data_IF_384718954397
#
_entry.id   IF_384718954397
#
_cell.length_a   1.000
_cell.length_b   1.000
_cell.length_c   1.000
_cell.angle_alpha   90.00
_cell.angle_beta   90.00
_cell.angle_gamma   90.00
#
_symmetry.space_group_name_H-M   'P 1'
#
loop_
_entity.id
_entity.type
_entity.pdbx_description
1 polymer ?
#
# COMPACT_ATOMS: atom_id res chain seq x y z
N UNK A 1 -15.54 3.36 -20.90
CA UNK A 1 -14.98 4.14 -20.19
C UNK A 1 -13.81 3.71 -20.53
N UNK A 2 -13.41 3.12 -20.01
CA UNK A 2 -12.73 2.56 -20.46
C UNK A 2 -11.68 3.34 -20.70
N UNK A 3 -11.13 4.38 -21.13
CA UNK A 3 -9.92 4.94 -21.54
C UNK A 3 -9.55 5.40 -20.48
N UNK A 4 -10.33 5.05 -19.33
CA UNK A 4 -9.88 5.85 -18.08
C UNK A 4 -9.05 5.44 -17.37
N UNK A 5 -7.90 6.41 -16.22
CA UNK A 5 -6.99 5.69 -16.20
C UNK A 5 -7.50 4.78 -14.77
N UNK A 6 -6.46 3.73 -15.23
CA UNK A 6 -6.89 2.60 -13.71
C UNK A 6 -6.64 3.57 -12.34
N UNK A 7 -7.78 3.91 -11.65
CA UNK A 7 -8.62 4.01 -10.29
C UNK A 7 -8.88 2.95 -9.38
N UNK A 8 -8.84 2.66 -8.59
CA UNK A 8 -9.46 1.49 -8.16
C UNK A 8 -10.85 2.12 -7.48
N UNK A 9 -11.77 0.87 -8.16
CA UNK A 9 -13.01 1.09 -8.08
C UNK A 9 -13.39 1.15 -6.62
N UNK A 10 -13.24 0.53 -5.95
CA UNK A 10 -13.38 0.91 -4.38
C UNK A 10 -12.65 1.37 -3.75
N UNK A 11 -11.73 2.46 -4.25
CA UNK A 11 -11.10 3.04 -2.89
C UNK A 11 -11.59 3.60 -2.09
N UNK A 12 -12.76 4.72 -2.25
CA UNK A 12 -13.12 5.30 -1.32
C UNK A 12 -13.36 4.43 -0.17
N UNK A 13 -14.50 3.17 -0.70
CA UNK A 13 -14.91 2.47 0.23
C UNK A 13 -13.61 1.66 1.39
N UNK A 14 -12.81 1.11 0.29
CA UNK A 14 -11.63 0.50 1.39
C UNK A 14 -11.20 1.05 2.61
N UNK A 15 -10.38 2.49 1.82
CA UNK A 15 -9.74 3.23 3.14
C UNK A 15 -10.89 3.73 4.14
N UNK A 16 -12.47 3.87 3.92
CA UNK A 16 -13.44 4.11 4.88
C UNK A 16 -13.40 2.83 5.87
N UNK A 17 -13.94 1.62 5.40
CA UNK A 17 -13.53 0.42 5.93
C UNK A 17 -12.40 0.39 6.90
N UNK A 18 -11.49 0.65 5.95
CA UNK A 18 -10.16 0.52 6.82
C UNK A 18 -9.97 1.92 7.97
N UNK A 19 -10.96 2.81 7.97
CA UNK A 19 -10.53 4.05 8.56
C UNK A 19 -9.34 4.37 9.03
N UNK A 20 -7.83 4.60 8.65
CA UNK A 20 -6.99 4.71 9.44
C UNK A 20 -6.76 6.03 9.93
N UNK A 21 -5.96 5.47 10.89
CA UNK A 21 -5.55 6.99 11.94
C UNK A 21 -3.96 7.38 11.72
N UNK A 22 -3.76 8.18 12.15
CA UNK A 22 -2.70 9.01 12.25
C UNK A 22 -1.77 8.59 13.31
N UNK A 23 -0.64 7.21 12.34
CA UNK A 23 0.53 6.81 13.11
C UNK A 23 -0.08 5.43 12.89
N UNK A 24 -0.92 4.90 12.20
CA UNK A 24 -1.26 3.71 12.34
C UNK A 24 0.11 3.04 11.03
N UNK A 25 0.05 1.51 10.90
CA UNK A 25 1.30 1.04 9.87
C UNK A 25 0.29 0.23 9.08
N UNK A 26 0.44 0.83 7.60
CA UNK A 26 -0.49 -0.43 6.84
C UNK A 26 0.21 -0.94 5.91
N UNK A 27 -0.10 -1.53 5.29
CA UNK A 27 0.67 -2.76 4.26
C UNK A 27 -0.47 -2.47 3.04
N UNK A 28 0.08 -1.87 1.83
CA UNK A 28 -0.89 -1.77 0.28
C UNK A 28 0.32 -3.46 -0.11
N UNK A 29 -0.87 -4.28 -0.15
CA UNK A 29 -0.15 -5.45 -0.67
C UNK A 29 -0.12 -5.30 -2.49
N UNK A 30 -0.17 -4.30 -3.06
CA UNK A 30 -0.02 -3.94 -4.71
C UNK A 30 0.42 -2.62 -4.91
N UNK A 31 1.20 -1.82 -4.48
CA UNK A 31 1.50 -0.59 -4.46
C UNK A 31 1.19 -0.24 -6.54
N UNK A 32 1.40 -0.70 -7.02
CA UNK A 32 1.01 -0.20 -8.88
C UNK A 32 1.50 1.03 -8.86
N UNK A 33 0.31 1.79 -9.22
CA UNK A 33 0.57 3.26 -9.12
C UNK A 33 0.03 4.05 -8.56
N UNK A 34 0.59 3.30 -7.16
CA UNK A 34 0.06 4.15 -5.71
C UNK A 34 -1.39 5.65 -5.41
N UNK A 35 -2.33 4.43 -5.65
CA UNK A 35 -3.40 4.87 -5.10
C UNK A 35 -3.91 4.84 -4.12
N UNK A 36 -3.98 3.89 -3.67
CA UNK A 36 -4.18 3.26 -1.92
C UNK A 36 -3.48 4.11 -0.70
N UNK A 37 -2.12 3.55 -1.57
CA UNK A 37 -0.56 4.56 -1.01
C UNK A 37 -1.13 5.87 -0.83
N UNK A 38 -1.37 6.62 -1.78
CA UNK A 38 -1.95 7.68 -1.84
C UNK A 38 -2.37 8.24 -0.56
N UNK A 39 -3.67 7.41 -0.77
CA UNK A 39 -4.98 7.66 0.24
C UNK A 39 -4.59 7.50 1.54
N UNK A 40 -3.95 6.34 1.91
CA UNK A 40 -3.21 6.41 3.15
C UNK A 40 -2.73 7.20 4.09
N UNK A 41 -1.23 7.58 2.90
CA UNK A 41 -0.44 8.71 3.50
C UNK A 41 -1.23 9.70 3.80
N UNK A 42 -2.31 10.14 3.27
CA UNK A 42 -2.72 11.38 3.00
C UNK A 42 -3.70 11.55 4.90
N UNK A 43 -3.95 10.36 5.16
CA UNK A 43 -5.01 10.03 6.22
C UNK A 43 -3.64 9.69 7.67
N UNK A 44 -2.42 9.78 7.39
CA UNK A 44 -1.24 9.84 8.50
C UNK A 44 -0.91 8.53 8.31
N UNK A 45 -0.74 7.90 7.58
CA UNK A 45 -0.18 6.23 7.77
C UNK A 45 0.66 6.09 7.48
N UNK A 46 1.90 5.29 8.30
CA UNK A 46 3.55 4.67 7.42
C UNK A 46 2.20 3.68 6.53
N UNK A 47 3.46 3.44 5.24
CA UNK A 47 2.68 2.34 4.65
C UNK A 47 4.33 1.87 4.17
N UNK A 48 3.58 0.51 4.30
CA UNK A 48 4.71 -0.64 3.79
C UNK A 48 3.49 -0.93 2.04
N UNK A 49 4.70 -0.87 0.99
CA UNK A 49 4.11 -1.02 0.01
C UNK A 49 4.93 -1.98 -0.98
N UNK A 50 4.41 -3.56 -1.25
CA UNK A 50 4.37 -4.48 -1.56
C UNK A 50 4.39 -4.67 -3.42
N UNK A 51 5.42 -4.61 -3.89
CA UNK A 51 5.27 -4.58 -5.74
C UNK A 51 6.06 -5.31 -6.05
N UNK A 52 6.25 -6.33 -7.31
CA UNK A 52 7.71 -7.46 -7.66
C UNK A 52 7.64 -6.31 -9.66
N UNK A 53 6.92 -5.40 -9.69
CA UNK A 53 7.55 -4.65 -11.05
C UNK A 53 8.42 -3.59 -10.38
N UNK A 54 9.80 -3.73 -10.83
CA UNK A 54 10.27 -2.71 -10.58
C UNK A 54 10.25 -1.71 -11.24
N UNK A 55 9.77 -1.54 -12.24
CA UNK A 55 9.16 -0.10 -12.27
C UNK A 55 8.28 0.69 -11.50
N UNK A 56 7.63 0.11 -11.24
CA UNK A 56 6.30 0.55 -9.63
C UNK A 56 7.21 1.16 -8.26
N UNK A 57 8.32 0.13 -8.05
CA UNK A 57 9.19 0.35 -6.83
C UNK A 57 9.94 1.50 -7.38
N UNK A 58 10.73 1.36 -8.75
CA UNK A 58 11.26 2.85 -9.11
C UNK A 58 10.27 3.87 -9.02
N UNK A 59 9.25 4.12 -9.42
CA UNK A 59 8.30 5.19 -9.24
C UNK A 59 8.24 5.29 -8.26
N UNK A 60 7.55 4.53 -6.82
CA UNK A 60 7.40 4.55 -5.31
C UNK A 60 8.85 4.98 -4.96
N UNK A 61 9.09 5.00 -5.32
CA UNK A 61 11.12 4.97 -4.48
C UNK A 61 11.28 6.88 -4.96
N UNK A 62 10.54 7.39 -5.50
CA UNK A 62 10.87 8.94 -5.69
C UNK A 62 9.79 9.88 -5.15
N UNK A 63 8.90 8.92 -4.42
CA UNK A 63 7.83 9.99 -3.86
C UNK A 63 8.55 10.26 -2.42
N UNK A 64 7.94 11.43 -2.23
CA UNK A 64 8.78 12.02 -1.16
C UNK A 64 8.75 11.67 0.43
N UNK A 65 7.76 10.84 0.42
CA UNK A 65 7.48 10.36 1.67
C UNK A 65 8.01 8.99 2.01
N UNK A 66 9.19 8.24 1.36
CA UNK A 66 10.33 7.53 1.55
C UNK A 66 10.94 8.24 1.98
N UNK A 67 11.76 9.78 1.75
CA UNK A 67 12.65 10.53 2.01
C UNK A 67 12.82 11.44 3.53
N UNK A 68 11.68 11.14 4.19
CA UNK A 68 11.45 11.25 5.71
C UNK A 68 11.90 10.60 6.47
N UNK A 69 12.37 11.33 7.62
CA UNK A 69 13.29 10.53 8.82
C UNK A 69 12.10 10.53 10.11
N UNK A 70 11.45 8.72 10.26
CA UNK A 70 11.56 8.14 9.99
C UNK A 70 10.52 8.32 8.87
N UNK A 71 10.71 6.98 7.58
CA UNK A 71 10.01 7.11 6.14
C UNK A 71 8.40 6.67 6.81
N UNK A 72 7.82 7.60 5.67
CA UNK A 72 6.42 7.23 6.29
C UNK A 72 6.20 6.65 4.99
N UNK A 73 7.16 6.32 3.62
CA UNK A 73 6.65 5.00 3.02
C UNK A 73 7.99 4.46 2.53
N UNK A 74 7.81 3.06 2.54
CA UNK A 74 8.60 2.15 2.63
C UNK A 74 8.35 1.48 1.64
N UNK A 75 8.83 0.75 0.29
CA UNK A 75 8.78 0.08 -0.83
C UNK A 75 9.17 -0.92 -0.83
N UNK A 76 8.52 -2.21 -0.94
CA UNK A 76 9.60 -3.57 -0.86
C UNK A 76 9.25 -4.27 -2.49
N UNK A 77 10.37 -5.06 -2.78
CA UNK A 77 10.37 -5.37 -3.65
C UNK A 77 10.33 -6.82 -3.84
N UNK A 78 9.22 -6.97 -3.04
CA UNK A 78 8.58 -8.84 -2.93
C UNK A 78 7.08 -9.06 -3.16
N UNK A 79 6.87 -10.24 -3.63
CA UNK A 79 5.53 -10.81 -3.27
C UNK A 79 5.46 -10.24 -2.39
N UNK A 80 3.67 -10.25 -2.43
CA UNK A 80 3.03 -9.76 -0.96
C UNK A 80 3.09 -11.48 -0.29
N UNK A 81 2.88 -12.58 -0.50
CA UNK A 81 2.96 -13.60 0.43
C UNK A 81 4.46 -13.81 1.17
N UNK A 82 5.51 -13.16 0.44
CA UNK A 82 6.39 -12.84 1.51
C UNK A 82 6.42 -11.87 2.45
N UNK A 83 5.31 -11.52 2.96
CA UNK A 83 5.23 -9.94 3.88
C UNK A 83 5.56 -10.61 4.81
N UNK A 84 5.20 -11.46 5.36
CA UNK A 84 5.58 -11.99 7.18
C UNK A 84 7.01 -11.79 7.40
N UNK A 85 7.74 -12.47 6.53
CA UNK A 85 9.15 -12.75 6.40
C UNK A 85 10.13 -11.53 6.28
N UNK A 86 9.44 -10.41 5.10
CA UNK A 86 9.66 -9.16 4.48
C UNK A 86 9.49 -7.87 6.04
N UNK A 87 8.25 -8.35 6.73
CA UNK A 87 8.29 -7.36 7.55
C UNK A 87 8.39 -7.58 9.08
N UNK A 88 9.17 -8.82 9.17
CA UNK A 88 9.75 -8.56 10.70
C UNK A 88 11.44 -8.34 10.24
N UNK A 89 11.88 -8.56 8.55
CA UNK A 89 13.18 -8.45 8.60
C UNK A 89 13.30 -6.91 8.60
N UNK A 90 12.42 -6.26 8.36
CA UNK A 90 12.48 -4.93 8.71
C UNK A 90 11.94 -4.44 9.96
N UNK A 91 11.77 -5.47 11.43
CA UNK A 91 11.68 -4.65 12.40
C UNK A 91 10.42 -4.23 12.63
N UNK A 92 9.44 -4.67 11.79
CA UNK A 92 7.95 -3.63 11.93
C UNK A 92 7.40 -4.86 12.84
N UNK A 93 6.93 -4.34 14.27
CA UNK A 93 6.05 -5.18 15.04
C UNK A 93 4.58 -5.20 15.18
N UNK A 94 4.16 -4.12 14.68
CA UNK A 94 2.49 -3.66 14.39
C UNK A 94 2.20 -3.36 12.87
N UNK A 95 1.12 -3.91 12.82
CA UNK A 95 0.37 -3.66 11.48
C UNK A 95 -1.08 -3.56 11.82
N UNK A 96 -1.70 -2.38 11.62
CA UNK A 96 -2.76 -1.93 11.52
C UNK A 96 -4.11 -2.24 11.07
N UNK A 97 -3.37 -2.60 9.58
CA UNK A 97 -4.18 -3.00 8.14
C UNK A 97 -3.67 -3.22 6.81
N UNK A 98 -4.08 -3.64 6.32
CA UNK A 98 -3.54 -4.18 4.95
C UNK A 98 -4.69 -4.36 4.07
N UNK A 99 -4.10 -3.40 2.74
CA UNK A 99 -4.93 -3.25 1.33
C UNK A 99 -4.77 -4.00 -0.06
N UNK A 100 -5.44 -4.28 -0.01
CA UNK A 100 -4.80 -5.04 -1.51
C UNK A 100 -5.92 -4.81 -2.71
N UNK A 101 -5.50 -4.02 -3.44
CA UNK A 101 -6.20 -3.81 -4.72
C UNK A 101 -6.18 -5.12 -5.76
N UNK A 102 -6.99 -6.17 -5.52
CA UNK A 102 -7.32 -7.24 -5.95
C UNK A 102 -8.08 -7.44 -6.84
N UNK A 103 -9.05 -6.43 -7.16
CA UNK A 103 -10.15 -5.98 -8.25
C UNK A 103 -11.54 -6.61 -7.20
N UNK A 104 -12.65 -6.79 -7.78
CA UNK A 104 -13.80 -6.58 -7.62
C UNK A 104 -13.91 -8.43 -7.39
N UNK A 105 -13.47 -8.99 -8.51
CA UNK A 105 -13.94 -10.54 -8.48
C UNK A 105 -13.03 -11.29 -7.37
N UNK A 106 -11.80 -10.80 -6.91
CA UNK A 106 -11.39 -11.45 -6.01
C UNK A 106 -12.29 -10.98 -4.58
N UNK A 107 -12.56 -10.05 -4.35
CA UNK A 107 -13.30 -9.66 -2.98
C UNK A 107 -14.63 -10.62 -2.65
N UNK A 108 -14.86 -10.72 -3.94
CA UNK A 108 -16.03 -12.02 -4.11
C UNK A 108 -15.66 -13.51 -3.55
N UNK A 109 -14.30 -13.57 -3.31
CA UNK A 109 -14.12 -15.16 -3.05
C UNK A 109 -14.62 -15.20 -1.65
N UNK A 110 -14.51 -14.69 -1.11
CA UNK A 110 -14.65 -14.64 0.09
C UNK A 110 -15.67 -15.26 0.94
#
# INVERSE_FOLDING_TARGET
MTGAPHIPVLLDEVIAALDPQPGDVVIDATFGAGGYTRALLERGATVHAFDRDPDAIAAGEAWPETKVDPPRLVLHPHRFSEMAEVMTAAGVARIDGIVMDIGVSSMQLD
#
